data_IF_675180494806
#
_entry.id   IF_675180494806
#
_cell.length_a   1.000
_cell.length_b   1.000
_cell.length_c   1.000
_cell.angle_alpha   90.00
_cell.angle_beta   90.00
_cell.angle_gamma   90.00
#
_symmetry.space_group_name_H-M   'P 1'
#
loop_
_entity.id
_entity.type
_entity.pdbx_description
1 polymer ?
#
# COMPACT_ATOMS: atom_id res chain seq x y z
N UNK A 1 14.11 -13.61 -0.87
CA UNK A 1 13.67 -13.62 0.22
C UNK A 1 12.18 -14.41 -0.09
N UNK A 2 11.74 -15.79 0.65
CA UNK A 2 11.26 -16.66 0.75
C UNK A 2 9.95 -15.56 0.69
N UNK A 3 8.28 -16.13 -0.10
CA UNK A 3 7.21 -16.07 0.37
C UNK A 3 6.18 -16.52 0.85
N UNK A 4 6.04 -16.90 2.06
CA UNK A 4 5.36 -18.03 2.81
C UNK A 4 4.58 -17.78 2.82
N UNK A 5 3.41 -17.04 2.66
CA UNK A 5 1.92 -16.38 2.90
C UNK A 5 1.16 -16.74 1.17
N UNK A 6 1.82 -16.71 -0.15
CA UNK A 6 1.53 -17.37 -1.12
C UNK A 6 1.41 -19.20 -1.34
N UNK A 7 1.68 -19.56 -0.21
CA UNK A 7 1.03 -21.26 -0.43
C UNK A 7 -0.11 -21.81 -0.65
N UNK A 8 -1.25 -20.79 -0.35
CA UNK A 8 -2.24 -21.19 -1.08
C UNK A 8 -3.09 -19.73 -2.21
N UNK A 9 -2.05 -19.17 -2.79
CA UNK A 9 -2.02 -18.32 -3.83
C UNK A 9 -2.16 -16.99 -3.46
N UNK A 10 -1.88 -15.64 -4.15
CA UNK A 10 -1.55 -14.94 -3.53
C UNK A 10 -1.84 -13.65 -4.82
N UNK A 11 -2.11 -12.46 -4.04
CA UNK A 11 -1.70 -11.38 -4.61
C UNK A 11 -0.89 -10.52 -4.34
N UNK A 12 0.33 -9.90 -5.00
CA UNK A 12 1.54 -9.27 -5.06
C UNK A 12 1.28 -7.62 -5.81
N UNK A 13 1.34 -6.63 -4.78
CA UNK A 13 1.11 -5.27 -4.96
C UNK A 13 3.19 -5.13 -5.34
N UNK A 14 3.10 -4.08 -5.59
CA UNK A 14 4.56 -3.51 -5.92
C UNK A 14 4.24 -1.51 -5.73
N UNK A 15 5.22 -0.84 -5.35
CA UNK A 15 5.35 0.20 -5.28
C UNK A 15 6.87 0.79 -5.04
N UNK A 16 7.28 1.71 -6.29
CA UNK A 16 8.78 2.20 -6.33
C UNK A 16 8.73 3.91 -6.13
N UNK A 17 10.27 4.22 -6.19
CA UNK A 17 10.50 6.07 -6.09
C UNK A 17 10.19 6.35 -7.70
N UNK A 18 9.33 5.30 -8.22
CA UNK A 18 8.80 6.22 -10.44
C UNK A 18 10.39 6.79 -10.85
N UNK A 19 9.50 7.55 -11.70
CA UNK A 19 10.79 8.26 -12.72
C UNK A 19 11.60 9.17 -12.05
N UNK A 20 11.96 9.20 -10.89
CA UNK A 20 12.96 10.10 -9.43
C UNK A 20 14.08 9.59 -10.21
N UNK A 21 14.64 8.91 -10.91
CA UNK A 21 16.13 8.59 -11.82
C UNK A 21 16.42 8.85 -12.88
N UNK A 22 17.12 8.56 -13.54
CA UNK A 22 17.52 9.36 -14.76
C UNK A 22 17.98 8.16 -15.61
N UNK A 23 17.09 7.52 -15.92
CA UNK A 23 16.97 5.85 -16.60
C UNK A 23 16.08 6.38 -17.91
N UNK A 24 16.61 6.31 -19.34
CA UNK A 24 15.70 6.09 -20.20
C UNK A 24 14.47 6.29 -20.72
N UNK A 25 13.85 4.99 -19.68
CA UNK A 25 12.45 4.67 -19.20
C UNK A 25 12.21 4.71 -17.92
N UNK A 26 13.01 5.32 -17.62
CA UNK A 26 12.70 5.95 -16.11
C UNK A 26 12.21 5.22 -14.66
N UNK A 27 13.03 3.97 -15.09
CA UNK A 27 13.04 2.91 -13.78
C UNK A 27 13.87 2.52 -13.34
N UNK A 28 14.22 2.18 -12.41
CA UNK A 28 15.48 2.26 -11.35
C UNK A 28 16.07 1.09 -11.81
N UNK A 29 17.05 0.88 -12.39
CA UNK A 29 17.76 -0.38 -13.01
C UNK A 29 17.89 -1.20 -12.14
N UNK A 30 18.68 -0.80 -10.50
CA UNK A 30 18.76 -1.52 -9.40
C UNK A 30 16.75 -2.29 -8.93
N UNK A 31 16.25 -1.79 -9.25
CA UNK A 31 14.75 -2.22 -9.29
C UNK A 31 14.46 -3.45 -10.07
N UNK A 32 14.40 -3.20 -11.60
CA UNK A 32 14.55 -4.18 -12.44
C UNK A 32 14.73 -5.28 -11.87
N UNK A 33 16.17 -5.66 -11.52
CA UNK A 33 16.73 -6.66 -11.02
C UNK A 33 15.77 -7.46 -9.79
N UNK A 34 14.79 -6.66 -9.25
CA UNK A 34 14.29 -7.64 -8.09
C UNK A 34 13.08 -8.00 -8.63
N UNK A 35 13.23 -9.73 -8.54
CA UNK A 35 12.22 -10.17 -9.13
C UNK A 35 11.28 -10.87 -8.45
N UNK A 36 9.92 -11.21 -8.53
CA UNK A 36 9.39 -12.66 -8.10
C UNK A 36 9.44 -13.94 -8.58
N UNK A 37 10.24 -14.59 -8.24
CA UNK A 37 10.47 -16.09 -8.69
C UNK A 37 9.22 -16.82 -8.28
N UNK A 38 8.36 -17.42 -9.30
CA UNK A 38 7.53 -18.33 -9.45
C UNK A 38 8.54 -19.57 -10.11
N UNK A 39 8.77 -20.35 -9.23
CA UNK A 39 9.09 -21.71 -9.17
C UNK A 39 8.54 -22.82 -10.46
N UNK A 40 7.05 -22.69 -9.81
CA UNK A 40 6.71 -24.13 -10.59
C UNK A 40 6.26 -23.71 -11.78
N UNK A 41 5.99 -22.41 -11.95
CA UNK A 41 6.19 -21.82 -12.93
C UNK A 41 7.33 -21.41 -14.37
N UNK A 42 8.30 -21.44 -13.68
CA UNK A 42 9.70 -21.31 -14.21
C UNK A 42 9.46 -19.53 -14.52
N UNK A 43 8.95 -18.58 -13.91
CA UNK A 43 8.42 -17.58 -14.39
C UNK A 43 9.02 -16.35 -13.34
N UNK A 44 9.93 -14.80 -13.63
CA UNK A 44 9.85 -13.78 -13.35
C UNK A 44 9.16 -13.06 -13.72
N UNK A 45 8.78 -12.41 -12.55
CA UNK A 45 7.86 -10.99 -12.72
C UNK A 45 8.81 -10.08 -12.16
N UNK A 46 9.14 -9.07 -12.98
CA UNK A 46 10.13 -7.70 -12.02
C UNK A 46 8.91 -6.74 -11.34
N UNK A 47 9.53 -6.18 -10.01
CA UNK A 47 8.83 -5.88 -9.07
C UNK A 47 9.01 -4.32 -9.81
N UNK A 48 9.77 -3.63 -10.64
CA UNK A 48 10.10 -2.44 -11.13
C UNK A 48 8.58 -2.31 -12.12
N UNK A 49 7.90 -3.13 -12.82
CA UNK A 49 7.01 -3.47 -13.85
C UNK A 49 6.03 -3.96 -12.95
N UNK A 50 5.71 -4.13 -12.17
CA UNK A 50 4.17 -4.94 -11.65
C UNK A 50 4.63 -3.18 -10.85
N UNK A 51 5.09 -2.49 -10.33
CA UNK A 51 5.02 -0.74 -9.49
C UNK A 51 4.05 -0.25 -10.48
N UNK A 52 4.61 -0.63 -12.45
CA UNK A 52 3.76 0.67 -12.96
C UNK A 52 2.51 0.06 -13.86
N UNK A 53 2.01 -0.97 -13.36
CA UNK A 53 0.70 -1.61 -13.51
C UNK A 53 -0.56 -0.79 -12.62
N UNK A 54 -1.14 -0.43 -13.71
CA UNK A 54 -2.49 0.38 -13.12
C UNK A 54 -3.37 0.18 -14.17
N UNK A 55 -5.11 0.27 -13.61
CA UNK A 55 -5.80 0.29 -14.35
C UNK A 55 -6.71 1.73 -15.24
N UNK A 56 -6.56 1.44 -16.35
CA UNK A 56 -6.79 2.73 -16.96
C UNK A 56 -8.17 3.79 -16.33
N UNK A 57 -8.08 4.76 -16.23
CA UNK A 57 -8.69 5.83 -15.83
C UNK A 57 -9.37 5.95 -14.46
N UNK A 58 -8.57 4.58 -13.42
CA UNK A 58 -8.96 5.15 -11.72
C UNK A 58 -7.27 4.81 -11.32
N UNK A 59 -6.42 4.28 -11.75
CA UNK A 59 -4.99 4.24 -11.41
C UNK A 59 -5.22 3.02 -10.13
N UNK A 60 -6.20 2.72 -10.16
CA UNK A 60 -5.91 1.46 -9.12
C UNK A 60 -5.02 0.29 -9.71
N UNK A 61 -4.51 0.02 -8.55
CA UNK A 61 -3.25 -0.88 -8.72
C UNK A 61 -4.14 -2.56 -9.34
N UNK A 62 -2.91 -2.87 -10.12
CA UNK A 62 -3.28 -4.42 -10.68
C UNK A 62 -2.12 -4.93 -10.11
N UNK A 63 -2.45 -5.99 -9.23
CA UNK A 63 -1.90 -7.25 -8.67
C UNK A 63 -0.75 -8.47 -9.52
N UNK A 64 0.14 -8.85 -9.46
CA UNK A 64 0.27 -10.09 -9.99
C UNK A 64 -0.10 -11.27 -9.13
N UNK A 65 -1.29 -11.74 -9.97
CA UNK A 65 -1.77 -13.36 -9.14
C UNK A 65 -1.12 -13.97 -9.48
N UNK A 66 -0.66 -14.59 -8.24
CA UNK A 66 -0.42 -16.08 -8.26
C UNK A 66 -1.27 -16.79 -7.64
N UNK A 67 -2.12 -17.81 -8.55
CA UNK A 67 -2.74 -18.48 -8.68
C UNK A 67 -2.76 -19.88 -8.13
N UNK A 68 -1.49 -20.38 -8.09
CA UNK A 68 -1.39 -21.83 -7.55
C UNK A 68 -0.91 -22.18 -6.01
N UNK A 69 -0.08 -23.17 -5.25
CA UNK A 69 0.81 -23.10 -4.34
C UNK A 69 2.12 -23.73 -5.26
N UNK A 70 2.54 -23.50 -4.47
CA UNK A 70 3.85 -23.09 -5.18
C UNK A 70 5.57 -22.63 -3.87
N UNK A 71 6.55 -22.65 -4.31
CA UNK A 71 7.46 -21.82 -3.58
C UNK A 71 7.82 -20.53 -4.59
N UNK A 72 7.75 -19.68 -3.77
CA UNK A 72 7.42 -18.49 -4.10
C UNK A 72 8.76 -17.47 -3.66
N UNK A 73 9.54 -16.61 -4.16
CA UNK A 73 10.70 -15.87 -3.63
C UNK A 73 10.69 -14.42 -4.68
N UNK A 74 11.42 -13.24 -3.13
CA UNK A 74 11.86 -12.07 -4.15
C UNK A 74 13.48 -12.53 -4.53
N UNK A 75 13.75 -12.55 -5.78
CA UNK A 75 15.51 -12.81 -5.76
C UNK A 75 15.63 -11.38 -6.49
N UNK A 76 16.95 -11.17 -5.91
CA UNK A 76 17.78 -9.74 -5.89
C UNK A 76 18.92 -10.26 -6.82
N UNK A 77 19.23 -9.81 -7.99
CA UNK A 77 19.88 -10.15 -9.21
C UNK A 77 21.09 -9.17 -9.63
N UNK A 78 21.11 -8.15 -8.81
CA UNK A 78 22.03 -6.95 -8.72
C UNK A 78 23.34 -7.63 -8.25
N UNK A 79 24.60 -7.27 -9.15
CA UNK A 79 25.81 -6.99 -8.72
C UNK A 79 26.25 -6.88 -6.97
N UNK A 80 26.29 -8.19 -6.32
CA UNK A 80 26.65 -7.53 -4.97
C UNK A 80 27.63 -6.36 -4.17
N UNK A 81 28.43 -5.95 -5.28
CA UNK A 81 29.12 -4.76 -4.99
C UNK A 81 28.62 -3.07 -5.22
N UNK A 82 27.12 -3.40 -5.52
CA UNK A 82 27.08 -2.27 -6.16
C UNK A 82 25.34 -1.96 -4.71
N UNK A 83 25.65 -1.95 -4.06
CA UNK A 83 25.07 -1.87 -2.65
C UNK A 83 24.71 -0.09 -2.46
N UNK A 84 25.47 0.30 -2.85
CA UNK A 84 25.34 2.01 -2.32
C UNK A 84 24.14 2.45 -3.23
N UNK A 85 23.66 2.15 -4.04
CA UNK A 85 22.74 3.31 -4.85
C UNK A 85 21.33 2.73 -5.18
N UNK A 86 20.97 1.65 -3.84
CA UNK A 86 19.59 1.21 -4.25
C UNK A 86 18.42 2.24 -3.82
N UNK A 87 17.36 1.97 -4.09
CA UNK A 87 16.06 2.59 -4.19
C UNK A 87 15.19 1.91 -3.26
N UNK A 88 14.33 2.35 -1.92
CA UNK A 88 13.65 2.20 -1.58
C UNK A 88 12.10 1.39 -2.56
N UNK A 89 11.68 0.15 -1.56
CA UNK A 89 10.75 -0.42 -2.58
C UNK A 89 9.78 -1.30 -1.71
N UNK A 90 8.69 -1.01 -2.15
CA UNK A 90 7.33 -1.64 -0.88
C UNK A 90 6.81 -2.77 -1.81
N UNK A 91 6.89 -3.83 -1.37
CA UNK A 91 5.89 -4.85 -2.11
C UNK A 91 4.89 -5.01 -0.70
N UNK A 92 3.51 -5.79 -0.85
CA UNK A 92 2.42 -6.04 -0.48
C UNK A 92 1.89 -7.19 -0.87
N UNK A 93 1.91 -8.43 0.06
CA UNK A 93 1.64 -9.32 -0.61
C UNK A 93 0.20 -10.12 0.64
N UNK A 94 -1.24 -10.65 -0.22
CA UNK A 94 -2.31 -10.90 0.53
C UNK A 94 -2.44 -12.10 -0.07
N UNK A 95 -2.55 -13.31 0.79
CA UNK A 95 -3.53 -14.54 0.02
C UNK A 95 -4.81 -14.37 -0.41
N UNK A 96 -4.55 -14.76 -1.68
CA UNK A 96 -6.10 -14.77 -2.41
C UNK A 96 -7.38 -14.80 -1.81
N UNK A 97 -7.71 -16.16 -0.71
CA UNK A 97 -8.47 -16.00 -0.10
C UNK A 97 -9.09 -15.00 0.95
N UNK A 98 -7.81 -14.52 1.68
CA UNK A 98 -8.00 -13.39 2.69
C UNK A 98 -8.26 -12.20 1.71
N UNK A 99 -8.12 -11.77 0.23
CA UNK A 99 -8.34 -11.04 -0.48
C UNK A 99 -9.61 -11.02 -0.90
N UNK A 100 -10.18 -11.50 -0.95
CA UNK A 100 -11.81 -11.96 -1.70
C UNK A 100 -12.74 -11.54 -0.67
N UNK A 101 -12.49 -11.74 0.24
CA UNK A 101 -13.18 -11.01 2.06
C UNK A 101 -13.99 -9.91 1.58
N UNK A 102 -12.86 -8.89 0.97
CA UNK A 102 -13.44 -7.42 1.01
C UNK A 102 -13.66 -6.38 -0.12
N UNK A 103 -14.51 -5.67 -0.09
CA UNK A 103 -14.40 -5.13 -1.54
C UNK A 103 -13.15 -3.89 -0.94
N UNK A 104 -12.22 -3.30 -1.71
CA UNK A 104 -11.07 -2.65 -1.64
C UNK A 104 -10.87 -1.99 -3.12
N UNK A 105 -9.93 -1.20 -2.87
CA UNK A 105 -8.99 -0.24 -3.34
C UNK A 105 -7.85 -0.28 -2.94
N UNK A 106 -6.66 -0.57 -3.77
CA UNK A 106 -5.12 -0.07 -3.61
C UNK A 106 -4.71 0.58 -4.53
N UNK A 107 -4.20 1.72 -4.30
CA UNK A 107 -3.40 3.11 -5.18
C UNK A 107 -2.36 2.61 -4.51
N UNK A 108 -1.10 3.08 -5.85
CA UNK A 108 0.22 4.40 -5.01
C UNK A 108 -0.13 5.50 -4.94
N UNK A 109 0.69 6.35 -4.28
CA UNK A 109 0.96 7.81 -3.68
C UNK A 109 1.29 8.23 -4.88
N UNK A 110 2.50 7.68 -5.78
CA UNK A 110 3.09 8.59 -6.05
C UNK A 110 2.51 8.70 -7.74
N UNK A 111 1.27 7.87 -7.62
CA UNK A 111 0.29 7.70 -9.50
C UNK A 111 -1.02 7.80 -9.21
N UNK A 112 -1.33 8.35 -7.83
CA UNK A 112 -3.05 8.02 -7.51
C UNK A 112 -3.47 8.99 -8.19
N UNK A 113 -4.22 9.13 -9.26
CA UNK A 113 -5.60 9.82 -10.14
C UNK A 113 -6.57 9.12 -9.93
N UNK A 114 -7.14 9.45 -8.29
CA UNK A 114 -8.51 8.84 -8.38
C UNK A 114 -9.21 9.89 -8.41
N UNK A 115 -10.17 10.07 -9.05
CA UNK A 115 -11.59 10.98 -9.15
C UNK A 115 -12.57 10.54 -8.00
N UNK A 116 -12.95 11.49 -7.64
CA UNK A 116 -14.23 11.77 -6.34
C UNK A 116 -15.02 10.54 -7.14
N UNK A 117 -15.71 9.77 -6.07
CA UNK A 117 -16.17 8.68 -6.36
C UNK A 117 -16.72 7.88 -5.25
N UNK A 118 -17.59 7.13 -4.72
CA UNK A 118 -17.91 6.21 -3.74
C UNK A 118 -16.72 5.44 -3.58
N UNK A 119 -16.39 5.48 -2.08
CA UNK A 119 -14.96 4.54 -2.26
C UNK A 119 -15.41 2.98 -2.02
N UNK A 120 -14.54 1.74 -2.15
CA UNK A 120 -14.93 0.46 -1.44
C UNK A 120 -15.04 0.19 -0.35
N UNK A 121 -14.91 -0.45 0.44
CA UNK A 121 -15.08 -0.70 1.74
C UNK A 121 -13.57 -0.38 2.35
N UNK A 122 -12.47 -0.79 1.97
CA UNK A 122 -11.10 -0.63 2.60
C UNK A 122 -10.64 0.31 1.20
N UNK A 123 -10.00 1.40 1.58
CA UNK A 123 -8.77 2.04 0.59
C UNK A 123 -7.68 1.97 0.99
N UNK A 124 -7.00 1.15 -0.07
CA UNK A 124 -5.56 1.12 0.59
C UNK A 124 -4.41 2.28 -0.15
N UNK A 125 -3.87 3.30 0.53
CA UNK A 125 -3.02 3.84 -0.21
C UNK A 125 -1.45 2.87 0.28
N UNK A 126 -0.15 2.71 -0.81
CA UNK A 126 0.71 2.12 -0.73
C UNK A 126 1.96 3.22 -1.25
N UNK A 127 3.65 3.15 -0.98
CA UNK A 127 4.46 4.13 -1.53
C UNK A 127 5.75 3.98 -1.04
N UNK A 128 6.87 3.60 -1.83
CA UNK A 128 8.05 3.60 -1.49
C UNK A 128 8.78 4.34 -0.76
N UNK A 129 7.87 5.52 -0.88
CA UNK A 129 8.73 6.97 -0.13
C UNK A 129 7.54 7.25 0.78
N UNK A 130 7.98 8.32 1.85
CA UNK A 130 7.05 9.42 2.70
C UNK A 130 6.30 10.19 1.74
N UNK A 131 4.93 9.76 2.57
CA UNK A 131 4.06 10.23 1.64
C UNK A 131 2.75 11.04 2.30
N UNK A 132 1.86 11.72 1.54
CA UNK A 132 0.94 12.36 2.15
C UNK A 132 -0.18 12.29 2.06
N UNK A 133 -1.61 11.90 2.69
CA UNK A 133 -2.93 11.49 2.13
C UNK A 133 -3.38 12.76 2.92
N UNK A 134 -5.22 12.67 1.80
CA UNK A 134 -5.52 14.13 2.46
C UNK A 134 -7.20 13.93 1.67
N UNK A 135 -7.70 14.19 2.19
CA UNK A 135 -9.19 14.15 1.28
C UNK A 135 -10.46 15.56 1.77
N UNK A 136 -10.68 16.08 0.86
CA UNK A 136 -11.49 17.40 1.08
C UNK A 136 -12.84 17.50 1.83
N UNK A 137 -12.94 18.31 2.89
CA UNK A 137 -14.36 18.44 3.09
C UNK A 137 -15.23 18.06 2.44
N UNK A 138 -16.87 17.58 3.02
CA UNK A 138 -17.87 16.87 1.75
C UNK A 138 -18.99 16.32 2.94
N UNK A 139 -19.85 14.99 2.36
CA UNK A 139 -20.66 14.31 3.14
C UNK A 139 -20.34 13.84 4.02
N UNK A 140 -21.51 13.53 5.30
CA UNK A 140 -20.74 13.61 6.55
C UNK A 140 -20.73 11.96 6.45
N UNK A 141 -19.48 11.34 6.66
CA UNK A 141 -18.78 10.35 7.18
C UNK A 141 -17.38 10.25 8.08
N UNK A 142 -17.57 9.10 8.42
CA UNK A 142 -16.60 8.69 9.97
C UNK A 142 -15.70 7.52 9.06
N UNK A 143 -14.55 7.48 10.15
CA UNK A 143 -13.42 7.10 9.07
C UNK A 143 -12.48 6.56 10.13
N UNK A 144 -11.82 5.40 10.10
CA UNK A 144 -10.84 4.97 10.72
C UNK A 144 -9.71 4.47 9.96
N UNK A 145 -8.50 4.70 9.76
CA UNK A 145 -7.14 5.17 9.12
C UNK A 145 -6.25 4.10 10.22
N UNK A 146 -5.36 2.89 9.47
CA UNK A 146 -4.55 2.40 10.03
C UNK A 146 -3.07 2.12 9.29
N UNK A 147 -2.37 1.94 9.42
CA UNK A 147 -0.58 2.28 8.70
C UNK A 147 -0.10 0.68 8.58
N UNK A 148 -1.68 0.23 7.74
CA UNK A 148 -1.57 -1.47 7.22
C UNK A 148 -1.98 -1.66 6.17
N UNK A 149 -2.06 -3.12 5.53
CA UNK A 149 -3.05 -3.53 4.13
C UNK A 149 -4.26 -3.44 4.90
N UNK A 150 -5.18 -3.26 3.63
CA UNK A 150 -6.52 -4.23 3.89
C UNK A 150 -6.72 -5.25 4.20
N UNK A 151 -6.05 -6.31 4.94
CA UNK A 151 -6.91 -7.38 5.16
C UNK A 151 -6.61 -7.05 6.66
N UNK A 152 -5.98 -6.29 7.08
CA UNK A 152 -5.80 -5.46 8.49
C UNK A 152 -6.51 -4.46 9.31
N UNK A 153 -7.58 -4.04 8.12
CA UNK A 153 -8.07 -2.77 8.30
C UNK A 153 -9.62 -3.06 8.90
N UNK A 154 -9.79 -3.66 9.18
CA UNK A 154 -11.11 -3.88 10.43
C UNK A 154 -10.98 -4.10 11.76
N UNK A 155 -11.96 -3.70 12.74
CA UNK A 155 -11.13 -3.88 14.02
C UNK A 155 -11.67 -5.78 14.43
N UNK A 156 -12.83 -6.31 13.71
CA UNK A 156 -13.02 -7.64 14.26
C UNK A 156 -12.14 -8.85 12.94
N UNK A 157 -11.39 -8.02 12.20
CA UNK A 157 -10.91 -9.27 11.51
C UNK A 157 -9.43 -8.58 11.28
N UNK A 158 -8.56 -8.05 12.46
CA UNK A 158 -6.86 -7.67 12.22
C UNK A 158 -6.17 -9.00 12.77
N UNK A 159 -5.79 -10.09 12.06
CA UNK A 159 -5.22 -11.18 12.60
C UNK A 159 -4.17 -10.64 13.44
N UNK A 160 -3.69 -9.53 13.45
CA UNK A 160 -2.25 -9.26 13.69
C UNK A 160 -2.39 -7.63 14.75
N UNK A 161 -3.89 -7.60 15.32
CA UNK A 161 -4.34 -7.10 16.20
C UNK A 161 -3.55 -5.23 15.97
N UNK A 162 -4.03 -4.42 14.94
CA UNK A 162 -3.22 -3.50 14.62
C UNK A 162 -3.99 -2.66 15.31
N UNK A 163 -3.20 -1.59 16.08
CA UNK A 163 -4.06 0.01 16.73
C UNK A 163 -4.53 0.96 15.48
N UNK A 164 -5.59 1.16 15.71
CA UNK A 164 -6.18 2.70 14.76
C UNK A 164 -5.16 3.72 15.35
N UNK A 165 -3.97 4.06 13.59
CA UNK A 165 -3.71 5.44 13.61
C UNK A 165 -4.65 6.55 13.98
N UNK A 166 -5.60 6.53 13.35
CA UNK A 166 -7.02 7.81 13.57
C UNK A 166 -8.07 6.77 13.75
N UNK A 167 -9.09 7.50 14.63
CA UNK A 167 -10.61 7.07 14.42
C UNK A 167 -11.30 8.30 14.67
N UNK A 168 -12.68 8.47 13.76
CA UNK A 168 -13.17 9.68 14.18
C UNK A 168 -14.68 8.68 14.70
N UNK A 169 -15.17 9.73 15.92
CA UNK A 169 -16.38 9.09 16.24
C UNK A 169 -17.95 8.75 14.96
N UNK A 170 -18.33 7.74 15.52
CA UNK A 170 -19.39 7.47 14.39
C UNK A 170 -20.43 8.56 14.17
N UNK A 171 -20.68 8.94 13.23
CA UNK A 171 -21.39 10.26 12.52
C UNK A 171 -21.12 11.20 12.38
N UNK A 172 -19.57 11.25 13.20
CA UNK A 172 -19.35 12.99 12.40
C UNK A 172 -19.43 13.43 11.22
N UNK A 173 -19.19 14.81 11.55
CA UNK A 173 -19.49 15.76 9.93
C UNK A 173 -18.03 15.04 9.64
N UNK A 174 -17.79 14.91 8.26
CA UNK A 174 -16.60 14.90 7.49
C UNK A 174 -15.91 16.50 7.16
N UNK A 175 -15.19 16.56 8.14
CA UNK A 175 -14.21 18.00 8.10
C UNK A 175 -12.76 17.75 6.79
N UNK A 176 -12.71 16.95 6.56
CA UNK A 176 -11.22 16.72 5.69
C UNK A 176 -10.82 16.07 6.69
N UNK A 177 -9.43 15.80 6.20
CA UNK A 177 -8.23 15.30 6.55
C UNK A 177 -6.95 15.61 5.93
N UNK A 178 -5.62 15.52 6.61
CA UNK A 178 -4.56 15.35 6.06
C UNK A 178 -3.58 14.54 6.94
N UNK A 179 -3.40 13.82 6.40
CA UNK A 179 -2.07 12.62 7.00
C UNK A 179 -1.03 12.42 6.72
N UNK A 180 0.47 12.54 7.45
CA UNK A 180 1.51 12.87 6.91
C UNK A 180 2.51 11.23 7.12
N UNK A 181 2.40 10.13 6.03
CA UNK A 181 2.84 9.10 6.20
C UNK A 181 4.22 8.50 6.01
N UNK A 182 4.58 7.95 7.15
CA UNK A 182 5.86 7.79 7.24
C UNK A 182 6.02 6.44 7.05
N UNK A 183 5.68 5.60 6.57
CA UNK A 183 5.43 4.00 6.09
C UNK A 183 4.92 3.95 4.84
N UNK A 184 5.36 2.58 4.54
CA UNK A 184 5.07 2.02 3.77
C UNK A 184 3.48 1.97 2.75
N UNK A 185 2.77 2.11 3.98
CA UNK A 185 0.96 1.19 3.52
C UNK A 185 0.09 2.42 4.65
N UNK A 186 -1.15 2.65 4.01
CA UNK A 186 -1.98 2.83 4.96
C UNK A 186 -3.36 2.48 4.54
N UNK A 187 -4.65 2.25 5.13
CA UNK A 187 -5.71 2.22 4.88
C UNK A 187 -6.81 2.45 5.76
N UNK A 188 -7.84 3.20 4.87
CA UNK A 188 -8.66 3.93 5.25
C UNK A 188 -9.93 3.19 5.47
N UNK A 189 -10.81 2.90 5.93
CA UNK A 189 -12.30 2.44 6.12
C UNK A 189 -13.27 3.31 6.47
N UNK A 190 -14.21 2.99 5.49
CA UNK A 190 -15.33 4.84 5.58
C UNK A 190 -16.55 3.97 6.25
N UNK A 191 -16.90 4.52 6.76
CA UNK A 191 -18.71 3.78 7.47
C UNK A 191 -19.72 4.15 6.85
N UNK A 192 -19.57 4.93 5.58
CA UNK A 192 -20.97 5.17 4.46
C UNK A 192 -20.28 5.33 3.58
N UNK A 193 -20.80 4.74 2.51
CA UNK A 193 -20.40 5.07 0.92
C UNK A 193 -20.95 6.77 0.88
N UNK A 194 -19.95 7.44 1.11
CA UNK A 194 -20.67 8.45 0.19
C UNK A 194 -19.42 9.22 -0.73
N UNK A 195 -19.87 9.91 -1.65
CA UNK A 195 -18.34 10.45 -2.33
C UNK A 195 -17.38 11.29 -1.48
N UNK A 196 -16.02 10.65 -1.60
CA UNK A 196 -14.92 11.47 -1.05
C UNK A 196 -14.12 11.63 -1.78
N UNK A 197 -13.19 13.00 -2.47
CA UNK A 197 -12.17 13.17 -2.94
C UNK A 197 -11.19 13.35 -2.35
N UNK A 198 -10.63 11.60 -2.26
CA UNK A 198 -9.31 11.09 -1.61
C UNK A 198 -8.45 11.51 -2.37
N UNK A 199 -7.42 11.78 -1.63
CA UNK A 199 -5.70 12.07 -2.53
C UNK A 199 -4.73 11.71 -2.00
N UNK A 200 -3.64 11.41 -3.03
CA UNK A 200 -2.32 10.99 -2.60
C UNK A 200 -0.92 11.64 -2.70
N UNK A 201 -0.17 11.88 -2.53
CA UNK A 201 0.99 11.96 -3.21
C UNK A 201 2.37 12.19 -2.53
N UNK A 202 3.53 12.75 -2.80
CA UNK A 202 5.26 11.77 -2.14
C UNK A 202 5.24 13.24 -1.50
N UNK A 203 4.14 14.25 -1.48
CA UNK A 203 5.19 15.62 -0.90
C UNK A 203 4.76 15.26 0.28
N UNK A 204 5.82 14.44 1.31
CA UNK A 204 5.41 14.60 2.86
C UNK A 204 6.72 15.61 3.37
N UNK A 205 5.25 16.54 4.13
CA UNK A 205 6.22 17.37 5.17
C UNK A 205 6.42 17.16 6.60
N UNK A 206 7.16 17.82 7.57
CA UNK A 206 7.82 17.58 8.48
C UNK A 206 6.53 18.48 9.56
N UNK A 207 5.65 18.67 9.24
CA UNK A 207 4.59 19.62 10.12
C UNK A 207 3.24 18.81 9.73
N UNK A 208 2.19 19.28 10.67
CA UNK A 208 0.79 19.24 10.64
C UNK A 208 0.08 20.49 10.71
N UNK A 209 -0.80 20.93 9.38
CA UNK A 209 -1.44 22.03 10.04
C UNK A 209 -2.84 21.63 10.92
N UNK A 210 -2.48 22.41 12.08
CA UNK A 210 -2.90 22.01 13.37
C UNK A 210 -4.69 22.71 13.08
N UNK A 211 -5.34 23.00 11.63
CA UNK A 211 -6.49 23.33 11.52
C UNK A 211 -7.22 22.63 10.84
N UNK A 212 -6.88 21.22 10.61
CA UNK A 212 -6.76 20.23 9.68
C UNK A 212 -6.86 18.52 10.65
N UNK A 213 -7.97 17.95 10.72
CA UNK A 213 -7.55 16.76 11.36
C UNK A 213 -6.22 16.19 10.55
N UNK A 214 -5.89 15.39 11.32
CA UNK A 214 -4.34 14.71 10.91
C UNK A 214 -3.53 13.75 11.78
N UNK A 215 -2.74 13.38 11.36
CA UNK A 215 -1.34 12.72 12.41
C UNK A 215 -0.01 12.94 11.50
N UNK A 216 1.12 12.91 12.19
CA UNK A 216 2.43 12.48 11.25
C UNK A 216 2.76 10.72 11.83
N UNK A 217 3.41 9.98 11.34
CA UNK A 217 3.87 8.98 11.71
C UNK A 217 5.51 8.68 11.47
N UNK A 218 5.96 7.98 12.77
CA UNK A 218 7.38 7.92 12.59
C UNK A 218 7.70 6.34 11.63
N UNK A 219 8.96 6.59 11.37
CA UNK A 219 9.54 6.03 10.62
C UNK A 219 9.28 4.48 11.11
N UNK A 220 8.86 3.45 9.95
CA UNK A 220 8.24 1.99 10.70
C UNK A 220 7.36 1.74 11.73
N UNK A 221 6.44 2.29 12.17
CA UNK A 221 5.53 2.55 12.90
C UNK A 221 4.72 1.72 11.73
N UNK A 222 3.76 0.55 12.25
CA UNK A 222 2.50 -0.43 11.81
C UNK A 222 1.81 0.06 12.69
N UNK A 223 1.90 -0.06 13.83
CA UNK A 223 0.65 0.00 14.84
C UNK A 223 0.58 -1.59 15.76
N UNK A 224 0.83 -2.60 14.91
CA UNK A 224 0.44 -4.27 14.72
C UNK A 224 1.50 -5.00 15.79
N UNK A 225 0.70 -5.86 16.85
CA UNK A 225 1.35 -6.52 17.44
C UNK A 225 2.42 -7.04 17.00
N UNK A 226 3.23 -7.43 17.83
CA UNK A 226 4.94 -8.26 17.01
C UNK A 226 4.38 -9.47 16.42
N UNK A 227 4.64 -9.94 15.24
CA UNK A 227 3.87 -11.32 14.59
C UNK A 227 4.86 -12.32 16.05
N UNK A 228 4.38 -13.32 15.62
CA UNK A 228 5.55 -14.53 16.42
C UNK A 228 6.57 -15.30 15.78
N UNK A 229 7.68 -15.53 15.84
CA UNK A 229 8.66 -15.96 15.11
C UNK A 229 8.49 -17.02 14.26
N UNK A 230 7.32 -17.74 13.93
CA UNK A 230 6.96 -19.04 13.21
C UNK A 230 5.73 -18.30 11.97
N UNK A 231 5.22 -16.53 11.88
CA UNK A 231 4.87 -15.86 11.05
C UNK A 231 5.57 -14.70 9.84
N UNK A 232 6.95 -15.07 10.32
CA UNK A 232 7.63 -13.96 9.06
C UNK A 232 8.92 -15.44 8.40
#
# INVERSE_FOLDING_TARGET
VPLPRCNFGCFIFASTMGNQQPSDDGMDPYIKNLLINDQVKDRNQSIAELATKFQPGTSQKIPYEISANGQYSILNLNAPDVVTDGSDVTVWIIELTRASFFDYEIYDAVAMDRIPTFPSAVVTIMSAARFSVYAEPGEPNSYTARLVGFDNAFDDNAPDLCTHAYKTPVNSNFEGFEFQVNGPIISLVFAKRTNVNLKADSKYFNGLSMSTSGFLTSPGFNGCERLGGNQV
#
